data_IF_167538216387
#
_entry.id   IF_167538216387
#
_cell.length_a   1.000
_cell.length_b   1.000
_cell.length_c   1.000
_cell.angle_alpha   90.00
_cell.angle_beta   90.00
_cell.angle_gamma   90.00
#
_symmetry.space_group_name_H-M   'P 1'
#
loop_
_entity.id
_entity.type
_entity.pdbx_description
1 polymer ?
#
# COMPACT_ATOMS: atom_id res chain seq x y z
N UNK A 1 19.29 -14.25 -4.05
CA UNK A 1 19.02 -13.21 -5.12
C UNK A 1 17.86 -12.70 -4.49
N UNK A 2 17.19 -11.45 -4.24
CA UNK A 2 16.12 -11.06 -3.89
C UNK A 2 15.33 -11.20 -5.42
N UNK A 3 14.11 -11.10 -4.93
CA UNK A 3 12.46 -11.58 -6.20
C UNK A 3 11.27 -10.87 -5.66
N UNK A 4 10.56 -10.58 -6.18
CA UNK A 4 9.46 -10.70 -5.15
C UNK A 4 8.27 -11.74 -5.75
N UNK A 5 7.70 -12.25 -4.78
CA UNK A 5 6.86 -13.15 -4.71
C UNK A 5 5.90 -13.19 -5.97
N UNK A 6 4.86 -14.27 -6.43
CA UNK A 6 4.50 -14.05 -7.63
C UNK A 6 3.39 -13.08 -7.36
N UNK A 7 2.62 -13.17 -6.23
CA UNK A 7 1.74 -12.34 -5.69
C UNK A 7 2.21 -10.53 -5.75
N UNK A 8 2.94 -10.58 -5.52
CA UNK A 8 3.53 -9.67 -5.69
C UNK A 8 4.26 -8.96 -7.05
N UNK A 9 4.49 -9.33 -7.79
CA UNK A 9 4.36 -9.37 -9.36
C UNK A 9 3.24 -9.02 -10.09
N UNK A 10 2.63 -9.89 -9.65
CA UNK A 10 0.84 -9.87 -9.97
C UNK A 10 0.44 -8.40 -9.78
N UNK A 11 0.57 -8.09 -8.14
CA UNK A 11 -0.30 -6.49 -7.49
C UNK A 11 0.56 -5.36 -7.79
N UNK A 12 2.30 -5.50 -8.16
CA UNK A 12 2.91 -4.04 -8.59
C UNK A 12 2.42 -3.59 -10.04
N UNK A 13 1.70 -4.80 -10.62
CA UNK A 13 2.08 -4.00 -12.43
C UNK A 13 2.79 -3.29 -12.81
N UNK A 14 2.94 -2.48 -13.84
CA UNK A 14 4.10 -1.52 -14.21
C UNK A 14 4.15 -1.19 -13.03
N UNK A 15 5.59 -0.25 -12.54
CA UNK A 15 6.14 0.36 -11.38
C UNK A 15 7.47 1.48 -12.00
N UNK A 16 7.76 2.06 -11.26
CA UNK A 16 8.96 3.52 -11.26
C UNK A 16 9.73 2.82 -9.89
N UNK A 17 10.72 2.62 -10.18
CA UNK A 17 11.66 2.02 -9.33
C UNK A 17 13.25 3.03 -9.08
N UNK A 18 13.73 3.21 -7.92
CA UNK A 18 15.08 4.03 -7.88
C UNK A 18 16.01 2.74 -7.11
N UNK A 19 17.60 2.84 -7.43
CA UNK A 19 18.44 2.37 -6.99
C UNK A 19 19.32 3.14 -6.06
N UNK A 20 19.50 3.13 -4.94
CA UNK A 20 20.59 3.95 -3.80
C UNK A 20 21.76 3.30 -3.59
N UNK A 21 22.78 4.40 -3.44
CA UNK A 21 24.14 3.85 -2.82
C UNK A 21 23.64 4.01 -1.04
N UNK A 22 23.61 2.84 -0.48
CA UNK A 22 23.71 2.46 0.70
C UNK A 22 24.82 3.59 1.84
N UNK A 23 25.79 3.98 1.23
CA UNK A 23 27.09 5.01 1.95
C UNK A 23 26.63 6.19 1.96
N UNK A 24 25.50 6.73 1.41
CA UNK A 24 25.79 8.39 1.20
C UNK A 24 23.50 8.30 0.97
N UNK A 25 22.76 7.45 1.06
CA UNK A 25 21.51 7.26 0.57
C UNK A 25 20.97 8.21 -0.77
N UNK A 26 22.63 8.49 -1.65
CA UNK A 26 22.07 9.11 -3.10
C UNK A 26 21.39 8.08 -3.95
N UNK A 27 20.15 8.59 -5.08
CA UNK A 27 19.45 8.12 -5.55
C UNK A 27 20.88 7.78 -7.08
N UNK A 28 21.10 6.82 -7.84
CA UNK A 28 21.81 7.22 -9.02
C UNK A 28 21.73 6.33 -9.86
N UNK A 29 20.22 5.84 -9.81
CA UNK A 29 19.31 5.03 -10.83
C UNK A 29 17.83 5.38 -10.81
N UNK A 30 17.29 5.40 -11.85
CA UNK A 30 15.90 5.71 -11.61
C UNK A 30 15.32 4.74 -13.16
N UNK A 31 14.17 3.59 -13.03
CA UNK A 31 14.15 2.95 -13.96
C UNK A 31 12.76 2.81 -13.75
N UNK A 32 11.58 2.16 -15.06
CA UNK A 32 10.61 1.84 -15.42
C UNK A 32 10.68 0.17 -15.47
N UNK A 33 9.82 -0.40 -14.89
CA UNK A 33 9.70 -2.01 -14.96
C UNK A 33 8.58 -2.86 -14.44
N UNK A 34 8.51 -3.77 -14.70
CA UNK A 34 7.45 -5.23 -14.16
C UNK A 34 8.46 -6.38 -13.96
N UNK A 35 7.51 -6.98 -13.06
CA UNK A 35 8.48 -8.27 -12.26
C UNK A 35 9.49 -8.27 -12.03
N UNK A 36 10.25 -8.69 -12.12
CA UNK A 36 11.59 -8.78 -11.18
C UNK A 36 12.53 -7.53 -11.82
N UNK A 37 12.54 -6.88 -12.76
CA UNK A 37 13.01 -6.06 -13.54
C UNK A 37 14.13 -5.06 -12.08
N UNK A 38 13.80 -4.71 -11.52
CA UNK A 38 14.30 -3.54 -10.20
C UNK A 38 15.64 -4.51 -9.98
N UNK A 39 15.82 -5.95 -9.35
CA UNK A 39 16.73 -6.73 -9.41
C UNK A 39 18.34 -6.91 -10.44
N UNK A 40 17.48 -6.96 -12.09
CA UNK A 40 18.11 -7.04 -13.03
C UNK A 40 19.96 -6.48 -13.09
N UNK A 41 19.89 -5.54 -12.60
CA UNK A 41 20.89 -4.34 -12.83
C UNK A 41 21.72 -5.08 -11.88
N UNK A 42 21.98 -5.47 -10.71
CA UNK A 42 22.27 -6.53 -9.78
C UNK A 42 22.84 -7.07 -10.22
N UNK A 43 21.96 -8.14 -10.93
CA UNK A 43 22.49 -9.78 -11.58
C UNK A 43 23.09 -9.35 -12.52
N UNK A 44 23.03 -8.33 -13.67
CA UNK A 44 23.97 -8.31 -14.63
C UNK A 44 25.37 -7.75 -14.65
N UNK A 45 25.50 -7.10 -13.55
CA UNK A 45 26.56 -6.60 -12.73
C UNK A 45 27.87 -7.92 -12.29
N UNK A 46 26.89 -8.24 -11.75
CA UNK A 46 27.73 -9.87 -11.03
C UNK A 46 28.20 -10.92 -12.35
N UNK A 47 27.58 -10.87 -13.51
CA UNK A 47 27.54 -12.23 -14.44
C UNK A 47 28.14 -11.42 -15.45
N UNK A 48 28.20 -10.37 -16.15
CA UNK A 48 28.95 -9.52 -17.15
C UNK A 48 29.39 -8.88 -16.92
N UNK A 49 30.83 -8.72 -18.28
CA UNK A 49 31.87 -7.63 -18.13
C UNK A 49 31.37 -6.61 -19.12
N UNK A 50 30.60 -6.16 -19.36
CA UNK A 50 29.77 -4.67 -19.63
C UNK A 50 29.97 -3.89 -19.14
N UNK A 51 30.06 -2.98 -19.57
CA UNK A 51 30.93 -1.61 -18.97
C UNK A 51 30.26 -0.19 -18.98
N UNK A 52 29.29 -0.23 -17.85
CA UNK A 52 28.84 1.14 -17.78
C UNK A 52 28.98 1.78 -16.47
N UNK A 53 28.61 3.31 -16.27
CA UNK A 53 29.13 4.24 -15.11
C UNK A 53 28.27 3.14 -14.41
N UNK A 54 26.59 2.99 -13.95
CA UNK A 54 25.79 2.30 -13.75
C UNK A 54 26.12 1.03 -12.77
N UNK A 55 26.67 -0.32 -13.98
CA UNK A 55 27.45 -1.57 -13.64
C UNK A 55 29.05 -1.23 -12.47
N UNK A 56 29.31 -0.37 -12.65
CA UNK A 56 30.55 0.04 -12.06
C UNK A 56 30.67 0.67 -10.51
N UNK A 57 29.81 1.29 -10.85
CA UNK A 57 28.71 2.14 -9.25
C UNK A 57 28.59 0.54 -8.46
N UNK A 58 27.51 -0.30 -9.25
CA UNK A 58 26.87 -1.41 -8.65
C UNK A 58 28.00 -2.26 -8.31
N UNK A 59 28.94 -2.72 -8.76
CA UNK A 59 30.25 -3.76 -8.44
C UNK A 59 31.23 -3.01 -7.36
N UNK A 60 31.38 -1.61 -7.13
CA UNK A 60 31.92 -0.82 -6.38
C UNK A 60 31.17 -1.09 -4.70
N UNK A 61 29.76 -0.89 -4.89
CA UNK A 61 29.07 -1.27 -3.26
C UNK A 61 29.11 -2.44 -3.19
N UNK A 62 29.22 -3.77 -4.04
CA UNK A 62 29.52 -4.74 -3.77
C UNK A 62 30.63 -5.11 -3.22
N UNK A 63 31.68 -4.64 -3.45
CA UNK A 63 33.09 -5.45 -3.88
C UNK A 63 33.28 -4.68 -1.94
N UNK A 64 32.54 -3.70 -1.72
CA UNK A 64 32.79 -3.34 0.12
C UNK A 64 31.95 -4.29 0.73
N UNK A 65 31.12 -5.98 0.39
CA UNK A 65 30.33 -6.34 1.12
C UNK A 65 28.53 -5.64 1.22
N UNK A 66 28.70 -4.53 0.59
CA UNK A 66 27.24 -3.86 0.77
C UNK A 66 26.45 -4.23 -0.23
N UNK A 67 25.15 -4.01 -0.10
CA UNK A 67 24.06 -4.37 -0.97
C UNK A 67 23.52 -2.76 -1.45
N UNK A 68 23.07 -2.90 -2.91
CA UNK A 68 21.99 -1.74 -2.97
C UNK A 68 20.91 -1.79 -2.88
N UNK A 69 20.40 -0.85 -2.38
CA UNK A 69 18.82 -0.23 -2.23
C UNK A 69 18.30 -0.45 -3.16
N UNK A 70 17.10 -0.61 -3.36
CA UNK A 70 16.05 -0.63 -3.89
C UNK A 70 14.70 -0.62 -3.53
N UNK A 71 14.57 0.68 -4.11
CA UNK A 71 12.82 1.36 -3.79
C UNK A 71 12.21 1.24 -4.98
N UNK A 72 10.72 1.03 -4.39
CA UNK A 72 9.55 0.57 -5.88
C UNK A 72 8.91 2.65 -5.00
N UNK A 73 9.15 3.45 -6.18
CA UNK A 73 8.59 4.71 -6.04
C UNK A 73 6.99 4.85 -6.45
N UNK A 74 6.46 4.52 -7.34
CA UNK A 74 5.23 4.17 -7.71
C UNK A 74 5.00 2.58 -8.03
N UNK A 75 3.88 2.20 -8.16
CA UNK A 75 3.33 1.34 -8.61
C UNK A 75 1.81 1.25 -9.14
N UNK A 76 1.33 -0.43 -9.50
CA UNK A 76 0.41 -0.13 -9.89
C UNK A 76 -0.29 1.07 -11.56
N UNK A 77 0.66 1.28 -11.93
CA UNK A 77 0.89 1.57 -13.03
C UNK A 77 0.12 1.25 -14.16
N UNK A 78 -0.25 1.90 -15.74
CA UNK A 78 0.46 1.92 -17.31
C UNK A 78 1.85 1.58 -17.49
N UNK A 79 2.12 1.15 -18.08
CA UNK A 79 3.21 1.20 -18.70
C UNK A 79 3.69 2.62 -19.69
N UNK A 80 2.61 3.29 -19.94
CA UNK A 80 2.94 4.47 -20.03
C UNK A 80 2.50 5.12 -19.57
N UNK A 81 2.14 5.23 -17.81
CA UNK A 81 2.28 6.08 -16.83
C UNK A 81 3.60 6.09 -16.32
N UNK A 82 4.02 4.44 -16.18
CA UNK A 82 5.37 4.28 -15.59
C UNK A 82 6.41 5.10 -16.49
N UNK A 83 6.23 5.11 -17.82
CA UNK A 83 7.11 5.81 -18.86
C UNK A 83 6.95 7.40 -18.69
N UNK A 84 6.29 7.95 -18.47
CA UNK A 84 6.01 9.44 -17.78
C UNK A 84 6.54 9.51 -16.52
N UNK A 85 6.27 9.06 -15.82
CA UNK A 85 6.50 9.67 -14.18
C UNK A 85 7.98 8.83 -14.59
N UNK A 86 8.67 7.75 -14.84
CA UNK A 86 10.34 7.75 -15.50
C UNK A 86 10.95 8.82 -16.20
N UNK A 87 10.52 9.43 -16.77
CA UNK A 87 10.92 10.20 -17.70
C UNK A 87 11.44 11.68 -16.84
N UNK A 88 10.18 12.14 -15.96
CA UNK A 88 9.73 13.36 -15.20
C UNK A 88 10.71 13.16 -14.49
N UNK A 89 11.08 12.09 -13.56
CA UNK A 89 12.39 11.96 -12.18
C UNK A 89 13.20 11.66 -12.19
N UNK A 90 13.75 11.42 -13.71
CA UNK A 90 15.03 11.41 -14.74
C UNK A 90 15.51 13.38 -14.62
N UNK A 91 14.51 13.54 -15.42
CA UNK A 91 14.27 15.20 -15.65
C UNK A 91 14.69 16.21 -14.45
N UNK A 92 13.95 15.63 -13.29
CA UNK A 92 13.98 16.60 -11.89
C UNK A 92 15.44 16.37 -11.50
N UNK A 93 15.78 14.62 -11.29
CA UNK A 93 17.20 14.61 -11.02
C UNK A 93 18.27 14.88 -11.37
N UNK A 94 18.58 15.19 -12.81
CA UNK A 94 19.06 15.71 -13.92
C UNK A 94 19.65 17.21 -14.45
N UNK A 95 18.37 18.10 -13.82
CA UNK A 95 18.10 19.24 -14.02
C UNK A 95 19.03 20.85 -13.42
N UNK A 96 20.64 21.18 -14.44
CA UNK A 96 21.35 21.46 -13.06
C UNK A 96 20.84 22.50 -12.32
N UNK A 97 19.48 23.10 -12.51
CA UNK A 97 19.64 23.74 -11.35
C UNK A 97 18.54 23.50 -10.05
N UNK A 98 18.50 22.08 -10.50
CA UNK A 98 18.08 21.84 -9.30
C UNK A 98 18.94 21.33 -8.13
N UNK A 99 19.42 21.86 -6.92
CA UNK A 99 20.37 21.32 -5.90
C UNK A 99 19.90 19.81 -5.67
N UNK A 100 20.46 18.93 -5.55
CA UNK A 100 19.36 17.66 -5.10
C UNK A 100 19.03 17.79 -3.57
N UNK A 101 20.02 18.64 -2.83
CA UNK A 101 20.37 18.76 -1.38
C UNK A 101 18.90 19.75 -0.86
N UNK A 102 17.18 19.69 -1.53
CA UNK A 102 16.38 20.39 -1.28
C UNK A 102 15.83 19.67 0.27
N UNK A 103 15.19 20.97 1.14
CA UNK A 103 14.61 20.32 2.19
C UNK A 103 12.85 21.07 2.00
N UNK A 104 12.18 19.59 1.48
CA UNK A 104 10.95 20.15 1.35
C UNK A 104 10.38 21.00 2.61
N UNK A 105 9.87 21.69 2.24
CA UNK A 105 8.64 22.47 3.53
C UNK A 105 7.36 22.20 3.56
N UNK A 106 6.75 21.49 2.22
CA UNK A 106 5.82 21.10 2.10
C UNK A 106 5.94 20.85 3.45
N UNK A 107 4.12 20.32 3.97
CA UNK A 107 3.96 19.94 5.73
C UNK A 107 3.37 18.49 5.08
N UNK A 108 2.97 18.15 3.82
CA UNK A 108 1.78 17.02 3.23
C UNK A 108 3.20 16.45 2.09
N UNK A 109 3.54 15.34 2.66
CA UNK A 109 4.12 14.37 2.08
C UNK A 109 3.28 13.59 1.33
N UNK A 110 4.04 13.52 -0.34
CA UNK A 110 3.80 12.76 -1.47
C UNK A 110 2.09 12.07 -1.44
N UNK A 111 0.94 12.32 -1.55
CA UNK A 111 -0.01 11.68 -2.30
C UNK A 111 -0.25 10.02 -1.77
N UNK A 112 -0.78 9.24 -1.08
CA UNK A 112 -0.79 7.73 -0.76
C UNK A 112 0.72 6.99 -0.24
N UNK A 113 0.98 7.99 0.56
CA UNK A 113 2.79 7.63 0.66
C UNK A 113 2.34 6.16 1.43
N UNK A 114 1.64 5.41 1.93
CA UNK A 114 1.40 4.62 3.06
C UNK A 114 1.32 3.30 1.79
N UNK A 115 0.20 3.65 0.53
CA UNK A 115 0.07 2.39 -0.93
C UNK A 115 0.73 2.51 -1.96
N UNK A 116 0.65 3.70 -2.56
CA UNK A 116 1.42 3.55 -3.79
C UNK A 116 3.13 3.87 -3.38
N UNK A 117 3.32 4.69 -2.25
CA UNK A 117 4.43 5.62 -2.06
C UNK A 117 5.64 4.81 -2.19
N UNK A 118 7.17 5.49 -1.88
CA UNK A 118 8.54 5.25 -1.56
C UNK A 118 8.04 3.90 -0.55
N UNK A 119 8.43 2.69 -1.08
CA UNK A 119 8.82 1.42 -0.16
C UNK A 119 10.01 0.81 -0.64
N UNK A 120 10.53 -0.03 0.40
CA UNK A 120 11.64 -0.90 -0.05
C UNK A 120 10.91 -2.29 -0.61
N UNK A 121 12.09 -2.83 -0.98
CA UNK A 121 11.45 -4.28 -1.83
C UNK A 121 10.64 -5.22 -0.44
N UNK A 122 11.47 -5.10 0.62
CA UNK A 122 10.74 -6.19 1.74
C UNK A 122 9.34 -5.61 2.29
N UNK A 123 8.87 -4.20 2.49
CA UNK A 123 7.88 -3.52 1.93
C UNK A 123 6.70 -3.97 1.32
N UNK A 124 7.10 -4.01 0.32
CA UNK A 124 5.89 -4.78 -0.98
C UNK A 124 5.68 -6.23 -1.04
N UNK A 125 6.88 -6.44 0.02
CA UNK A 125 6.67 -8.32 -0.18
C UNK A 125 6.01 -8.63 1.10
N UNK A 126 6.10 -7.64 2.06
CA UNK A 126 5.01 -7.84 3.61
C UNK A 126 3.46 -7.18 3.07
N UNK A 127 3.42 -6.12 2.52
CA UNK A 127 2.09 -6.12 1.71
C UNK A 127 1.46 -7.11 0.91
N UNK A 128 1.72 -7.61 0.07
CA UNK A 128 1.33 -8.69 -1.09
C UNK A 128 1.55 -10.41 -0.60
N UNK A 129 2.60 -10.61 0.15
CA UNK A 129 2.86 -11.50 0.45
C UNK A 129 3.15 -12.10 1.75
N UNK A 130 1.52 -11.40 2.52
CA UNK A 130 1.46 -11.56 3.41
C UNK A 130 0.82 -12.79 4.03
N UNK A 131 1.16 -13.31 5.26
CA UNK A 131 0.62 -14.93 5.61
C UNK A 131 -1.04 -14.57 5.84
N UNK A 132 -1.95 -15.90 5.99
CA UNK A 132 -3.27 -16.08 6.07
C UNK A 132 -3.30 -15.71 7.86
N UNK A 133 -5.04 -14.66 7.54
CA UNK A 133 -5.46 -14.23 9.05
C UNK A 133 -5.24 -15.68 9.65
N UNK A 134 -4.89 -15.68 11.16
CA UNK A 134 -5.31 -16.77 12.00
C UNK A 134 -6.34 -16.04 13.01
N UNK A 135 -7.71 -17.13 12.90
CA UNK A 135 -8.57 -16.66 13.79
C UNK A 135 -8.47 -17.06 14.99
N UNK A 136 -9.09 -16.01 16.08
CA UNK A 136 -8.87 -16.85 17.72
C UNK A 136 -10.65 -17.04 17.76
N UNK A 137 -10.87 -18.22 17.74
CA UNK A 137 -12.04 -18.77 18.21
C UNK A 137 -13.02 -18.00 19.11
N UNK A 138 -12.52 -17.26 19.90
CA UNK A 138 -13.43 -16.35 21.20
C UNK A 138 -13.49 -15.11 20.68
N UNK A 139 -12.98 -14.17 19.50
CA UNK A 139 -13.31 -12.95 19.05
C UNK A 139 -14.45 -13.14 17.99
N UNK A 140 -15.03 -12.13 17.90
CA UNK A 140 -15.84 -11.50 16.34
C UNK A 140 -14.92 -10.78 15.95
N UNK A 141 -15.34 -10.82 15.15
CA UNK A 141 -14.72 -10.34 13.89
C UNK A 141 -15.28 -9.98 12.81
N UNK A 142 -15.50 -8.28 13.11
CA UNK A 142 -16.39 -8.12 10.95
C UNK A 142 -15.14 -7.61 10.31
N UNK A 143 -15.09 -8.07 8.91
CA UNK A 143 -14.38 -7.56 7.81
C UNK A 143 -15.07 -7.10 7.41
N UNK A 144 -14.57 -5.60 6.64
CA UNK A 144 -15.37 -4.73 6.54
C UNK A 144 -14.47 -3.86 4.92
N UNK A 145 -15.32 -4.03 3.61
CA UNK A 145 -14.22 -3.95 2.40
C UNK A 145 -14.28 -2.16 2.16
N UNK A 146 -13.10 -2.13 1.82
CA UNK A 146 -12.56 -0.21 1.93
C UNK A 146 -12.29 -0.41 0.04
N UNK A 147 -12.77 -1.29 -0.82
CA UNK A 147 -12.34 -1.13 -1.90
C UNK A 147 -12.85 -0.02 -2.49
N UNK A 148 -14.41 0.01 -2.59
CA UNK A 148 -15.41 1.42 -3.01
C UNK A 148 -14.56 2.68 -2.89
N UNK A 149 -14.32 2.31 -1.30
CA UNK A 149 -13.98 4.11 -0.52
C UNK A 149 -12.38 4.21 -1.37
N UNK A 150 -11.54 3.54 -1.64
CA UNK A 150 -10.43 3.90 -2.82
C UNK A 150 -10.68 4.19 -4.35
N UNK A 151 -11.32 3.32 -4.74
CA UNK A 151 -12.00 3.66 -6.18
C UNK A 151 -12.33 4.94 -6.00
N UNK A 152 -13.54 5.06 -5.42
CA UNK A 152 -14.02 6.42 -5.39
C UNK A 152 -13.23 7.63 -5.45
N UNK A 153 -11.97 7.68 -4.18
CA UNK A 153 -10.76 8.86 -4.58
C UNK A 153 -10.39 8.80 -5.99
N UNK A 154 -10.38 7.82 -6.38
CA UNK A 154 -9.66 7.79 -7.47
C UNK A 154 -10.49 8.65 -8.89
N UNK A 155 -11.55 8.02 -9.03
CA UNK A 155 -12.45 8.78 -10.20
C UNK A 155 -12.98 9.81 -10.27
N UNK A 156 -12.67 10.37 -8.86
CA UNK A 156 -13.60 12.22 -9.15
C UNK A 156 -12.75 13.32 -9.37
N UNK A 157 -11.46 12.99 -10.02
CA UNK A 157 -10.16 13.67 -10.38
C UNK A 157 -9.56 14.92 -9.21
N UNK A 158 -10.47 14.69 -8.06
CA UNK A 158 -9.75 15.27 -7.02
C UNK A 158 -9.75 14.43 -5.79
N UNK A 159 -8.03 14.05 -5.80
CA UNK A 159 -7.09 13.16 -4.90
C UNK A 159 -7.31 13.52 -3.24
N UNK A 160 -8.59 12.79 -2.55
CA UNK A 160 -8.36 12.64 -1.14
C UNK A 160 -7.84 12.09 -0.31
N UNK A 161 -7.17 12.64 0.61
CA UNK A 161 -6.91 11.64 1.49
C UNK A 161 -7.88 10.66 2.38
N UNK A 162 -8.02 9.22 1.97
CA UNK A 162 -8.57 8.77 2.87
C UNK A 162 -8.38 8.37 4.40
N UNK A 163 -8.79 8.69 5.03
CA UNK A 163 -9.31 8.57 6.49
C UNK A 163 -9.58 6.83 6.74
N UNK A 164 -8.60 5.93 6.90
CA UNK A 164 -8.97 4.67 6.72
C UNK A 164 -9.74 4.56 8.21
N UNK A 165 -9.07 5.18 9.17
CA UNK A 165 -10.12 5.09 10.73
C UNK A 165 -11.86 5.10 9.93
N UNK A 166 -12.03 6.56 9.70
CA UNK A 166 -13.42 6.90 9.33
C UNK A 166 -14.11 5.79 8.31
N UNK A 167 -13.19 5.31 7.56
CA UNK A 167 -13.98 4.27 6.21
C UNK A 167 -13.99 2.63 6.63
N UNK A 168 -13.37 2.93 7.75
CA UNK A 168 -13.39 1.35 8.81
C UNK A 168 -14.27 0.88 9.46
N UNK A 169 -14.88 2.51 9.84
CA UNK A 169 -15.58 2.58 10.90
C UNK A 169 -17.34 3.12 10.85
N UNK A 170 -16.93 3.28 9.59
CA UNK A 170 -18.72 4.35 9.69
C UNK A 170 -19.48 3.12 8.48
N UNK A 171 -20.78 3.46 9.02
CA UNK A 171 -21.94 2.90 7.77
C UNK A 171 -22.34 1.88 7.44
N UNK A 172 -22.17 0.82 8.14
CA UNK A 172 -22.02 -0.77 7.62
C UNK A 172 -23.59 -0.74 7.54
N UNK A 173 -24.23 -1.98 6.96
CA UNK A 173 -25.49 -2.29 6.85
C UNK A 173 -25.48 -3.92 7.57
N UNK A 174 -25.75 -3.81 8.89
CA UNK A 174 -25.52 -4.82 9.74
C UNK A 174 -26.75 -5.03 10.58
N UNK A 175 -26.60 -6.39 10.88
CA UNK A 175 -28.09 -6.24 11.90
C UNK A 175 -27.66 -6.19 13.21
N UNK A 176 -29.02 -5.44 14.21
CA UNK A 176 -28.81 -5.17 15.46
C UNK A 176 -28.18 -6.53 16.50
N UNK A 177 -28.57 -7.04 16.16
CA UNK A 177 -28.33 -8.20 16.93
C UNK A 177 -26.74 -8.70 16.69
N UNK A 178 -25.96 -8.68 16.23
CA UNK A 178 -25.06 -8.86 15.18
C UNK A 178 -23.90 -7.54 15.98
N UNK A 179 -24.40 -6.59 15.64
CA UNK A 179 -23.33 -5.37 15.85
C UNK A 179 -23.37 -5.50 17.24
N UNK A 180 -23.81 -5.95 18.28
CA UNK A 180 -23.68 -5.82 19.66
C UNK A 180 -22.73 -6.99 19.70
N UNK A 181 -22.39 -8.28 19.27
CA UNK A 181 -20.89 -9.53 19.37
C UNK A 181 -20.02 -8.80 18.99
N UNK A 182 -19.91 -8.07 18.11
CA UNK A 182 -18.21 -7.74 17.25
C UNK A 182 -17.15 -7.06 18.39
N UNK A 183 -16.26 -7.57 17.99
CA UNK A 183 -15.01 -7.69 19.31
C UNK A 183 -14.30 -6.52 18.42
N UNK A 184 -13.92 -7.04 17.05
CA UNK A 184 -13.05 -5.87 16.19
C UNK A 184 -13.72 -5.76 14.80
N UNK A 185 -13.72 -4.78 13.99
CA UNK A 185 -13.54 -4.04 13.03
C UNK A 185 -12.38 -4.37 12.10
N UNK A 186 -12.25 -5.29 10.86
CA UNK A 186 -10.97 -4.76 9.89
C UNK A 186 -11.33 -4.72 9.03
N UNK A 187 -10.85 -3.49 8.40
CA UNK A 187 -10.96 -2.90 7.11
C UNK A 187 -10.00 -3.56 6.03
N UNK A 188 -10.53 -4.22 5.14
CA UNK A 188 -10.19 -4.94 4.12
C UNK A 188 -9.41 -4.40 2.94
N UNK A 189 -8.94 -4.20 2.50
CA UNK A 189 -8.88 -3.50 0.79
C UNK A 189 -7.43 -4.56 -0.11
N UNK A 190 -8.34 -5.14 -1.09
CA UNK A 190 -7.40 -5.97 -1.74
C UNK A 190 -7.10 -6.83 -1.17
N UNK A 191 -8.15 -7.65 -0.28
CA UNK A 191 -7.93 -9.01 0.56
C UNK A 191 -7.21 -8.49 1.61
N UNK A 192 -6.65 -7.82 1.93
CA UNK A 192 -5.58 -8.13 3.04
C UNK A 192 -6.20 -6.72 4.03
N UNK A 193 -6.01 -6.83 4.82
CA UNK A 193 -6.11 -6.25 6.42
C UNK A 193 -5.52 -4.99 6.51
N UNK A 194 -6.11 -3.78 6.53
CA UNK A 194 -5.26 -2.67 6.82
C UNK A 194 -5.73 -1.85 7.78
N UNK A 195 -6.64 -2.14 8.56
CA UNK A 195 -6.92 -1.31 9.83
C UNK A 195 -7.94 -2.39 10.64
N UNK A 196 -7.23 -1.94 12.37
CA UNK A 196 -8.06 -3.46 13.24
C UNK A 196 -8.50 -2.06 14.18
N UNK A 197 -10.07 -1.94 14.24
CA UNK A 197 -10.80 -0.98 15.25
C UNK A 197 -11.12 -1.98 16.40
N UNK A 198 -10.95 -1.89 17.72
CA UNK A 198 -10.99 -2.56 18.52
C UNK A 198 -12.23 -2.02 19.30
N UNK A 199 -13.40 -2.55 18.91
CA UNK A 199 -14.85 -1.88 19.76
C UNK A 199 -15.21 -1.86 21.22
N UNK A 200 -15.00 -0.47 21.05
CA UNK A 200 -15.15 0.18 22.52
C UNK A 200 -17.39 0.47 22.38
N UNK A 201 -18.02 1.00 21.24
CA UNK A 201 -19.28 1.20 21.38
C UNK A 201 -19.73 1.36 19.83
N UNK A 202 -21.09 1.51 19.96
CA UNK A 202 -21.47 1.60 18.69
C UNK A 202 -22.56 2.39 18.42
N UNK A 203 -23.21 3.63 17.27
CA UNK A 203 -24.28 4.06 17.41
C UNK A 203 -24.83 3.54 15.52
N UNK A 204 -26.09 4.09 15.54
CA UNK A 204 -27.02 4.03 14.50
C UNK A 204 -27.13 5.42 13.77
N UNK A 205 -26.96 5.35 12.36
CA UNK A 205 -27.63 6.65 11.27
C UNK A 205 -28.57 6.43 10.40
N UNK A 206 -29.18 7.22 9.73
CA UNK A 206 -29.84 7.65 8.66
C UNK A 206 -29.25 8.34 7.47
N UNK A 207 -27.89 8.80 7.86
CA UNK A 207 -27.53 9.94 7.24
C UNK A 207 -25.74 10.14 7.14
N UNK A 208 -25.15 10.16 6.40
CA UNK A 208 -24.11 10.66 5.94
C UNK A 208 -23.90 11.78 5.36
N UNK A 209 -22.93 12.63 6.89
CA UNK A 209 -22.67 14.32 7.30
C UNK A 209 -21.51 14.16 5.86
N UNK A 210 -20.45 13.62 5.39
CA UNK A 210 -19.64 13.74 4.69
C UNK A 210 -19.97 14.03 3.45
N UNK A 211 -20.98 12.52 2.78
CA UNK A 211 -21.41 13.05 1.46
C UNK A 211 -22.66 14.01 1.16
N UNK A 212 -23.39 14.36 2.69
CA UNK A 212 -24.77 14.78 2.82
C UNK A 212 -26.49 14.02 2.00
N UNK A 213 -26.07 12.79 2.56
CA UNK A 213 -26.72 11.75 1.49
C UNK A 213 -27.91 11.42 2.89
N UNK A 214 -28.82 11.27 2.59
CA UNK A 214 -29.33 9.56 3.88
C UNK A 214 -29.83 8.35 2.85
N UNK A 215 -29.49 7.71 3.94
CA UNK A 215 -29.32 6.52 3.53
C UNK A 215 -31.51 5.61 3.87
N UNK A 216 -32.06 4.77 3.03
CA UNK A 216 -32.92 3.94 2.73
C UNK A 216 -32.84 3.12 4.17
N UNK A 217 -31.66 2.97 4.59
CA UNK A 217 -31.61 1.65 5.76
C UNK A 217 -30.71 1.86 6.80
N UNK A 218 -30.87 2.25 8.02
CA UNK A 218 -30.20 2.57 9.29
C UNK A 218 -29.00 1.93 8.69
N UNK A 219 -27.52 2.93 9.16
CA UNK A 219 -26.20 2.13 9.68
C UNK A 219 -25.78 2.16 10.64
N UNK A 220 -25.35 1.22 11.09
CA UNK A 220 -24.36 1.42 11.79
C UNK A 220 -22.88 1.89 12.25
N UNK A 221 -22.44 2.37 13.01
CA UNK A 221 -20.83 3.08 12.84
C UNK A 221 -20.63 3.03 14.45
N UNK A 222 -19.31 2.02 14.26
CA UNK A 222 -18.42 1.14 15.44
C UNK A 222 -17.52 3.01 15.78
N UNK A 223 -17.32 2.69 17.18
CA UNK A 223 -16.81 4.01 18.01
C UNK A 223 -15.39 2.64 18.41
N UNK A 224 -14.12 3.27 18.62
CA UNK A 224 -13.12 2.10 19.00
C UNK A 224 -11.43 3.11 18.91
N UNK A 225 -11.06 2.01 19.69
CA UNK A 225 -9.24 2.27 18.66
C UNK A 225 -8.99 1.89 18.32
N UNK A 226 -8.09 2.38 17.13
CA UNK A 226 -7.08 1.53 16.04
C UNK A 226 -5.86 1.35 16.89
N UNK A 227 -5.53 -0.66 16.90
CA UNK A 227 -4.75 -0.73 17.27
C UNK A 227 -3.79 -1.28 15.87
N UNK A 228 -2.52 -0.44 16.00
CA UNK A 228 -1.45 -0.35 15.23
C UNK A 228 -0.47 -1.90 15.19
N UNK A 229 -0.71 -2.70 16.10
CA UNK A 229 -0.26 -3.91 16.29
C UNK A 229 -0.80 -4.95 16.86
N UNK A 230 -1.94 -5.22 16.13
CA UNK A 230 -2.58 -6.12 16.03
C UNK A 230 -2.07 -7.05 14.74
N UNK A 231 -2.37 -8.31 16.13
CA UNK A 231 -1.94 -9.64 15.16
C UNK A 231 -2.64 -10.21 13.89
N UNK A 232 -4.02 -9.30 13.41
CA UNK A 232 -4.96 -9.27 12.16
C UNK A 232 -4.48 -8.33 10.91
N UNK A 233 -3.63 -7.24 12.09
CA UNK A 233 -3.01 -6.14 10.42
C UNK A 233 -2.50 -6.51 9.49
N UNK A 234 -2.06 -6.87 8.15
CA UNK A 234 -1.59 -7.40 7.53
C UNK A 234 -1.78 -8.45 7.00
N UNK A 235 -2.79 -8.79 7.44
CA UNK A 235 -2.99 -10.86 6.84
C UNK A 235 -4.09 -10.99 5.76
N UNK A 236 -3.65 -11.80 4.98
CA UNK A 236 -4.63 -12.30 4.24
C UNK A 236 -6.03 -12.68 4.34
N UNK A 237 -6.68 -12.38 4.17
CA UNK A 237 -8.41 -12.81 4.13
C UNK A 237 -8.99 -13.33 3.16
N UNK A 238 -8.51 -13.67 2.31
CA UNK A 238 -8.71 -14.26 0.64
C UNK A 238 -9.87 -15.50 1.19
N UNK A 239 -9.73 -16.42 2.11
CA UNK A 239 -10.72 -17.46 2.65
C UNK A 239 -11.60 -17.00 2.94
N UNK A 240 -11.68 -15.44 3.03
CA UNK A 240 -13.08 -15.25 4.07
C UNK A 240 -13.89 -14.20 2.48
N UNK A 241 -13.99 -14.46 1.50
CA UNK A 241 -14.31 -13.50 0.60
C UNK A 241 -16.30 -12.91 0.54
N UNK A 242 -15.64 -11.50 0.54
CA UNK A 242 -17.18 -10.66 0.34
C UNK A 242 -18.24 -11.21 -0.50
N UNK A 243 -19.16 -11.86 -0.28
CA UNK A 243 -20.18 -11.71 -0.97
C UNK A 243 -20.37 -10.83 -2.26
N UNK A 244 -21.54 -11.39 -3.48
CA UNK A 244 -21.43 -10.69 -4.49
C UNK A 244 -21.83 -9.05 -4.29
N UNK A 245 -21.19 -8.19 -4.53
CA UNK A 245 -21.67 -7.10 -3.93
C UNK A 245 -21.81 -6.34 -2.48
N UNK A 246 -21.35 -7.21 -2.01
CA UNK A 246 -21.16 -7.55 -0.34
C UNK A 246 -20.21 -5.98 -0.05
N UNK A 247 -20.77 -5.43 1.08
CA UNK A 247 -19.57 -4.84 1.83
C UNK A 247 -18.64 -5.08 3.14
N UNK A 248 -19.28 -6.38 3.96
CA UNK A 248 -19.20 -6.85 4.55
C UNK A 248 -19.17 -8.31 4.72
N UNK A 249 -18.14 -9.18 5.83
CA UNK A 249 -18.37 -10.41 6.47
C UNK A 249 -17.89 -10.48 7.78
N UNK A 250 -18.85 -11.76 8.02
CA UNK A 250 -18.84 -12.06 9.79
C UNK A 250 -17.89 -13.26 9.94
N UNK A 251 -16.87 -13.53 10.66
CA UNK A 251 -15.92 -14.42 11.03
C UNK A 251 -16.08 -14.77 12.56
N UNK A 252 -17.03 -15.94 12.78
CA UNK A 252 -17.30 -16.57 13.75
C UNK A 252 -16.49 -17.20 14.84
#
# INVERSE_FOLDING_TARGET
MNKFSNKSIEELGFYVYSLVDPRDGKIFYIGKGCGNRVFQHCEAALQGDEVSLKLNLIREIISLGLQVEHYILRHKLSEKEAFQIESVLIDFLTYPKFNTEQILTNIVSGHHQWDEGIKTVDEINAIYDCERIKINNNEHLLLVSLNRSFDDAKAQGVYQRINIYEKTRQYWAIAKSRAAEIDYVLGVYHGIVRSVIKVDSYDWTFYDEEKKVRFNKERCCFHGTLIADSPYLNKDVSDYPFGSGGAIRYIP
#
